data_IF_036546325571
#
_entry.id   IF_036546325571
#
_cell.length_a   1.000
_cell.length_b   1.000
_cell.length_c   1.000
_cell.angle_alpha   90.00
_cell.angle_beta   90.00
_cell.angle_gamma   90.00
#
_symmetry.space_group_name_H-M   'P 1'
#
loop_
_entity.id
_entity.type
_entity.pdbx_description
1 polymer ?
#
# COMPACT_ATOMS: atom_id res chain seq x y z
N UNK A 1 -0.20 20.87 3.40
CA UNK A 1 1.34 20.14 3.79
C UNK A 1 1.74 19.09 3.25
N UNK A 2 2.54 18.30 3.03
CA UNK A 2 3.09 17.04 2.37
C UNK A 2 3.20 15.98 4.06
N UNK A 3 2.07 15.33 4.34
CA UNK A 3 2.64 14.33 5.30
C UNK A 3 3.01 13.06 4.70
N UNK A 4 4.06 12.41 5.17
CA UNK A 4 4.45 10.91 4.55
C UNK A 4 3.75 10.10 5.47
N UNK A 5 3.10 9.16 5.11
CA UNK A 5 2.50 8.31 5.81
C UNK A 5 3.08 7.22 6.80
N UNK A 6 2.55 7.09 7.83
CA UNK A 6 3.28 6.04 8.90
C UNK A 6 3.02 4.94 8.78
N UNK A 7 3.69 3.99 7.99
CA UNK A 7 3.93 2.59 7.72
C UNK A 7 4.13 1.75 8.66
N UNK A 8 2.64 1.71 9.32
CA UNK A 8 2.79 0.33 10.76
C UNK A 8 2.00 -0.86 10.12
N UNK A 9 2.79 -1.69 10.79
CA UNK A 9 2.38 -3.18 10.23
C UNK A 9 1.23 -4.04 11.23
N UNK A 10 0.59 -5.20 10.61
CA UNK A 10 -0.16 -5.46 11.80
C UNK A 10 0.47 -6.29 12.95
N UNK A 11 -0.46 -6.17 14.06
CA UNK A 11 -1.61 -5.79 14.31
C UNK A 11 -1.98 -4.61 15.23
N UNK A 12 -0.54 -3.55 14.95
CA UNK A 12 -0.71 -2.15 15.26
C UNK A 12 -1.07 -1.40 14.41
N UNK A 13 -1.69 -0.20 14.42
CA UNK A 13 -2.26 0.83 13.76
C UNK A 13 -1.30 2.75 14.37
N UNK A 14 -1.86 3.31 13.04
CA UNK A 14 -1.23 4.75 13.23
C UNK A 14 -1.54 5.30 14.14
N UNK A 15 -0.63 6.23 14.81
CA UNK A 15 -1.53 7.39 15.49
C UNK A 15 -2.68 8.32 15.40
N UNK A 16 -3.62 9.00 16.10
CA UNK A 16 -4.78 9.73 15.67
C UNK A 16 -3.89 10.58 15.34
N UNK A 17 -4.77 11.20 14.15
CA UNK A 17 -4.38 12.73 13.71
C UNK A 17 -4.65 13.63 14.44
N UNK A 18 -3.89 14.59 14.30
CA UNK A 18 -4.12 15.67 15.49
C UNK A 18 -4.23 16.62 14.16
N UNK A 19 -4.18 16.91 13.48
CA UNK A 19 -4.54 18.29 12.44
C UNK A 19 -5.99 18.36 12.28
N UNK A 20 -5.91 19.91 11.93
CA UNK A 20 -7.34 20.16 11.98
C UNK A 20 -8.00 20.41 10.10
N UNK A 21 -6.53 20.68 9.27
CA UNK A 21 -6.84 20.71 8.30
C UNK A 21 -6.44 19.81 6.95
N UNK A 22 -6.77 19.41 5.94
CA UNK A 22 -6.33 18.90 4.84
C UNK A 22 -4.39 18.98 4.60
N UNK A 23 -4.18 17.67 4.20
CA UNK A 23 -2.86 17.30 3.57
C UNK A 23 -3.00 16.48 2.44
N UNK A 24 -1.87 16.46 1.82
CA UNK A 24 -1.61 15.30 0.78
C UNK A 24 -0.44 14.41 1.79
N UNK A 25 -0.87 13.37 1.78
CA UNK A 25 -0.29 12.17 2.45
C UNK A 25 0.61 10.88 1.34
N UNK A 26 1.69 10.81 1.24
CA UNK A 26 2.52 10.77 0.68
C UNK A 26 2.51 9.18 1.18
N UNK A 27 1.95 7.93 0.42
CA UNK A 27 1.84 6.72 1.00
C UNK A 27 3.10 6.42 -0.23
N UNK A 28 4.15 5.42 0.24
CA UNK A 28 5.47 4.26 0.08
C UNK A 28 4.58 3.10 0.00
N UNK A 29 4.90 2.39 -1.21
CA UNK A 29 3.98 0.90 -1.12
C UNK A 29 4.26 0.18 -2.46
N UNK A 30 4.94 -0.96 -1.72
CA UNK A 30 5.90 -1.87 -2.54
C UNK A 30 4.87 -3.39 -2.73
N UNK A 31 5.12 -4.11 -3.69
CA UNK A 31 4.45 -5.31 -4.18
C UNK A 31 6.35 -6.15 -3.71
N UNK A 32 5.67 -7.43 -3.25
CA UNK A 32 7.12 -8.54 -3.15
C UNK A 32 5.95 -9.97 -2.74
N UNK A 33 7.14 -10.86 -3.69
CA UNK A 33 6.51 -12.32 -3.16
C UNK A 33 7.36 -12.50 -2.06
N UNK A 34 6.70 -13.31 -1.15
CA UNK A 34 7.16 -13.67 0.66
C UNK A 34 6.91 -15.02 0.59
N UNK A 35 7.26 -16.03 1.03
CA UNK A 35 7.13 -17.21 2.12
C UNK A 35 6.66 -16.71 3.41
N UNK A 36 5.19 -17.22 3.47
CA UNK A 36 4.53 -16.92 4.63
C UNK A 36 4.61 -18.43 5.20
N UNK A 37 4.02 -18.28 6.64
CA UNK A 37 4.00 -19.73 7.34
C UNK A 37 2.38 -19.38 7.53
N UNK A 38 1.43 -20.53 7.49
CA UNK A 38 0.19 -20.73 7.12
C UNK A 38 -0.55 -20.92 8.55
N UNK A 39 0.77 -22.47 9.31
CA UNK A 39 0.82 -22.94 10.23
C UNK A 39 2.14 -23.31 10.75
N UNK A 40 2.44 -23.97 11.53
CA UNK A 40 3.98 -24.50 12.01
C UNK A 40 4.36 -25.87 10.95
N UNK A 41 3.43 -26.02 10.18
CA UNK A 41 3.91 -27.18 8.74
C UNK A 41 3.67 -27.17 7.17
N UNK A 42 3.32 -25.59 7.38
CA UNK A 42 2.67 -25.25 5.90
C UNK A 42 3.27 -23.61 5.63
N UNK A 43 3.82 -23.85 4.94
CA UNK A 43 3.89 -22.00 3.91
C UNK A 43 3.55 -22.33 2.61
N UNK A 44 3.20 -21.09 2.10
CA UNK A 44 3.24 -20.67 1.11
C UNK A 44 3.67 -19.20 0.93
N UNK A 45 3.83 -19.13 -1.05
CA UNK A 45 4.63 -17.76 -1.20
C UNK A 45 3.32 -16.68 -1.74
N UNK A 46 3.19 -15.93 -0.82
CA UNK A 46 1.96 -14.78 -1.01
C UNK A 46 2.95 -13.31 -1.80
N UNK A 47 1.47 -13.15 -2.24
CA UNK A 47 1.96 -11.95 -2.41
C UNK A 47 1.61 -10.83 -1.49
N UNK A 48 2.54 -10.17 -1.45
CA UNK A 48 2.38 -9.03 0.14
C UNK A 48 2.35 -7.37 -0.27
N UNK A 49 1.63 -6.82 0.20
CA UNK A 49 2.32 -5.22 0.38
C UNK A 49 3.00 -4.84 1.48
N UNK A 50 4.09 -4.24 1.38
CA UNK A 50 5.16 -4.00 1.76
C UNK A 50 5.79 -5.06 2.67
N UNK A 51 5.65 -6.47 2.10
CA UNK A 51 6.59 -7.67 2.78
C UNK A 51 5.84 -8.03 3.88
N UNK A 52 4.47 -7.56 3.84
CA UNK A 52 3.37 -8.17 5.44
C UNK A 52 2.10 -8.46 4.61
N UNK A 53 1.41 -9.58 5.44
CA UNK A 53 0.31 -9.99 4.90
C UNK A 53 -0.77 -9.83 6.48
N UNK A 54 -1.91 -8.69 6.27
CA UNK A 54 -2.03 -8.08 5.49
C UNK A 54 -0.81 -7.14 5.47
N UNK A 55 -1.10 -6.42 4.29
CA UNK A 55 -0.21 -5.01 3.93
C UNK A 55 -0.60 -4.13 5.37
N UNK A 56 0.81 -2.87 5.46
CA UNK A 56 0.41 -1.67 6.19
C UNK A 56 -0.77 -0.73 6.42
N UNK A 57 -1.25 -0.58 7.12
CA UNK A 57 -2.32 0.07 7.78
C UNK A 57 -2.05 1.64 7.13
N UNK A 58 -3.08 2.17 6.38
CA UNK A 58 -2.81 3.98 6.23
C UNK A 58 -4.03 4.90 6.57
N UNK A 59 -3.29 5.83 7.62
CA UNK A 59 -4.41 6.51 8.19
C UNK A 59 -4.07 7.69 7.40
N UNK A 60 -5.45 8.29 6.84
CA UNK A 60 -6.02 9.41 6.22
C UNK A 60 -6.97 10.15 7.27
N UNK A 61 -6.94 11.39 7.10
CA UNK A 61 -8.05 12.27 7.14
C UNK A 61 -8.98 12.75 5.70
N UNK A 62 -10.16 12.79 6.22
CA UNK A 62 -11.45 13.23 5.20
C UNK A 62 -11.11 14.57 5.07
N UNK A 63 -10.93 14.49 3.51
CA UNK A 63 -10.05 15.34 2.42
C UNK A 63 -9.10 15.57 2.22
N UNK A 64 -8.04 15.20 2.76
CA UNK A 64 -6.99 14.80 2.39
C UNK A 64 -6.52 14.43 0.98
N UNK A 65 -5.67 14.49 0.27
CA UNK A 65 -5.47 13.76 -0.98
C UNK A 65 -4.23 12.88 -0.59
N UNK A 66 -4.44 11.45 -0.89
CA UNK A 66 -3.60 10.62 -0.96
C UNK A 66 -2.99 10.45 -2.16
N UNK A 67 -1.09 10.98 -1.99
CA UNK A 67 -0.14 10.73 -3.10
C UNK A 67 0.37 9.50 -2.72
N UNK A 68 0.38 8.47 -3.93
CA UNK A 68 0.83 7.10 -3.89
C UNK A 68 2.00 6.54 -4.72
N UNK A 69 2.93 6.33 -4.18
CA UNK A 69 4.25 5.94 -5.14
C UNK A 69 3.99 4.32 -4.59
N UNK A 70 3.97 3.90 -5.72
CA UNK A 70 3.55 2.47 -5.98
C UNK A 70 4.92 1.40 -7.06
N UNK A 71 6.13 0.79 -6.36
CA UNK A 71 6.74 0.06 -6.85
C UNK A 71 6.29 -1.20 -6.87
N UNK A 72 6.31 -1.90 -8.10
CA UNK A 72 6.21 -3.78 -8.01
C UNK A 72 7.53 -4.28 -7.80
N UNK A 73 7.90 -4.82 -6.32
CA UNK A 73 9.11 -5.57 -6.50
C UNK A 73 9.14 -6.82 -6.68
N UNK A 74 7.79 -7.50 -6.88
CA UNK A 74 7.55 -9.10 -7.65
C UNK A 74 8.69 -9.67 -8.67
N UNK A 75 9.31 -10.23 -7.88
CA UNK A 75 10.42 -11.22 -8.68
C UNK A 75 10.02 -12.18 -9.41
N UNK A 76 8.84 -12.78 -9.45
CA UNK A 76 8.21 -13.38 -10.09
C UNK A 76 7.36 -13.13 -11.79
N UNK A 77 7.39 -11.84 -11.97
CA UNK A 77 7.17 -11.01 -13.22
C UNK A 77 6.08 -10.63 -13.23
N UNK A 78 5.03 -10.79 -12.25
CA UNK A 78 3.72 -11.04 -12.04
C UNK A 78 3.78 -9.47 -12.06
N UNK A 79 2.37 -8.68 -12.38
CA UNK A 79 1.70 -7.15 -12.52
C UNK A 79 1.07 -7.27 -11.45
N UNK A 80 1.27 -5.82 -10.91
CA UNK A 80 0.43 -5.62 -9.63
C UNK A 80 -0.02 -4.61 -9.27
N UNK A 81 -0.82 -3.98 -8.85
CA UNK A 81 -2.09 -2.37 -8.33
C UNK A 81 -2.43 -2.59 -6.82
N UNK A 82 -3.12 -1.32 -7.15
CA UNK A 82 -3.46 -0.91 -6.27
C UNK A 82 -5.14 -0.34 -6.35
N UNK A 83 -6.14 -1.00 -5.54
CA UNK A 83 -7.22 -0.48 -5.57
C UNK A 83 -8.01 -0.19 -4.14
N UNK A 84 -7.86 1.29 -3.87
CA UNK A 84 -8.24 1.68 -2.43
C UNK A 84 -9.75 2.04 -2.76
N UNK A 85 -10.65 1.35 -1.85
CA UNK A 85 -12.31 1.41 -1.66
C UNK A 85 -12.60 3.04 -1.12
N UNK A 86 -11.83 3.27 -0.22
CA UNK A 86 -11.46 5.18 0.04
C UNK A 86 -11.43 5.88 -0.67
N UNK A 87 -11.32 6.04 -2.40
CA UNK A 87 -10.71 6.58 -3.69
C UNK A 87 -12.13 6.19 -4.49
N UNK A 88 -13.08 7.94 -4.60
CA UNK A 88 -13.46 7.82 -6.00
C UNK A 88 -12.68 8.33 -7.26
N UNK A 89 -12.81 7.45 -8.02
CA UNK A 89 -12.10 7.45 -9.48
C UNK A 89 -12.31 5.64 -10.11
N UNK A 90 -11.93 5.19 -11.06
CA UNK A 90 -11.75 4.23 -12.12
C UNK A 90 -10.97 3.32 -11.31
N UNK A 91 -11.42 1.97 -10.61
CA UNK A 91 -11.25 1.02 -10.32
C UNK A 91 -10.53 1.55 -8.98
N UNK A 92 -10.95 2.57 -8.18
CA UNK A 92 -10.01 2.90 -7.25
C UNK A 92 -8.64 3.37 -7.29
N UNK A 93 -7.87 3.49 -8.24
CA UNK A 93 -6.94 3.55 -8.48
C UNK A 93 -6.18 2.71 -9.26
N UNK A 94 -6.82 1.60 -9.25
CA UNK A 94 -5.50 0.26 -10.04
C UNK A 94 -5.81 0.75 -11.43
N UNK A 95 -6.26 0.92 -12.41
CA UNK A 95 -5.68 1.50 -13.78
C UNK A 95 -4.87 2.33 -13.88
N UNK A 96 -4.55 3.08 -12.42
CA UNK A 96 -2.99 4.58 -12.61
C UNK A 96 -2.08 3.74 -12.35
N UNK A 97 -2.31 2.49 -11.39
CA UNK A 97 -0.71 1.94 -10.31
C UNK A 97 -0.93 0.86 -10.84
N UNK A 98 -1.17 -0.23 -12.10
CA UNK A 98 -1.21 -1.12 -12.80
C UNK A 98 0.50 -0.95 -13.06
N UNK A 99 1.31 -2.07 -12.89
CA UNK A 99 2.81 -1.87 -12.52
C UNK A 99 3.56 -2.96 -13.17
N UNK A 100 4.10 -3.19 -14.07
CA UNK A 100 4.93 -4.15 -14.14
C UNK A 100 6.22 -4.54 -13.19
N UNK A 101 7.29 -5.60 -13.29
CA UNK A 101 8.32 -5.58 -12.75
C UNK A 101 9.05 -4.99 -12.31
N UNK A 102 9.28 -4.44 -11.36
CA UNK A 102 10.52 -3.25 -11.40
C UNK A 102 10.24 -1.93 -11.64
N UNK A 103 8.60 -1.28 -12.19
CA UNK A 103 7.77 -0.51 -12.53
C UNK A 103 7.70 0.61 -11.52
N UNK A 104 8.10 1.80 -11.37
CA UNK A 104 6.96 2.36 -10.09
C UNK A 104 5.94 3.17 -10.69
N UNK A 105 4.80 3.41 -10.19
CA UNK A 105 3.66 4.32 -10.67
C UNK A 105 3.89 5.33 -9.53
N UNK A 106 3.23 6.18 -9.78
CA UNK A 106 2.55 7.91 -9.36
C UNK A 106 1.24 7.93 -9.43
N UNK A 107 0.44 8.42 -8.66
CA UNK A 107 -0.67 8.66 -8.78
C UNK A 107 -1.57 9.41 -7.54
#
# INVERSE_FOLDING_TARGET
>A
PIEVADIVFPPNVPPPITRSHPARVLVNMNTYVKEIEIDPTHTYDGWTFNGSVPGPFIRARRGDILEVHFRNEDTSGMWHNLDFHAVSGPGGGASLLTAEQGETKRA
#
